data_IF_764745817136
#
_entry.id   IF_764745817136
#
_cell.length_a   1.000
_cell.length_b   1.000
_cell.length_c   1.000
_cell.angle_alpha   90.00
_cell.angle_beta   90.00
_cell.angle_gamma   90.00
#
_symmetry.space_group_name_H-M   'P 1'
#
loop_
_entity.id
_entity.type
_entity.pdbx_description
1 polymer ?
#
# COMPACT_ATOMS: atom_id res chain seq x y z
N UNK A 1 23.52 17.58 -9.93
CA UNK A 1 23.43 16.24 -9.25
C UNK A 1 25.25 16.49 -9.31
N UNK A 2 25.91 17.36 -7.15
CA UNK A 2 27.15 17.44 -7.40
C UNK A 2 27.76 16.38 -7.46
N UNK A 3 29.16 16.26 -7.72
CA UNK A 3 30.38 14.81 -7.79
C UNK A 3 30.26 14.84 -6.14
N UNK A 4 30.25 16.11 -5.19
CA UNK A 4 30.26 16.01 -3.48
C UNK A 4 29.16 14.95 -2.99
N UNK A 5 28.17 15.14 -3.23
CA UNK A 5 27.00 14.61 -2.93
C UNK A 5 26.80 12.89 -2.99
N UNK A 6 27.15 12.82 -4.43
CA UNK A 6 27.72 11.31 -4.82
C UNK A 6 28.62 10.67 -4.15
N UNK A 7 29.28 11.42 -4.08
CA UNK A 7 30.44 10.63 -2.71
C UNK A 7 30.05 10.54 -1.44
N UNK A 8 29.56 11.17 -0.96
CA UNK A 8 29.04 11.32 0.49
C UNK A 8 28.07 9.92 0.54
N UNK A 9 26.83 9.97 -0.71
CA UNK A 9 25.70 9.25 -0.73
C UNK A 9 26.61 7.65 -0.57
N UNK A 10 27.67 7.49 -1.40
CA UNK A 10 28.42 6.23 -1.93
C UNK A 10 29.50 5.97 -0.55
N UNK A 11 30.21 6.93 0.40
CA UNK A 11 30.60 6.23 1.45
C UNK A 11 28.90 6.00 2.49
N UNK A 12 28.16 6.68 2.75
CA UNK A 12 26.98 6.34 3.44
C UNK A 12 26.55 5.04 3.60
N UNK A 13 26.20 4.89 2.47
CA UNK A 13 25.31 3.76 1.90
C UNK A 13 26.72 2.33 1.51
N UNK A 14 27.99 2.54 1.40
CA UNK A 14 29.07 1.55 1.24
C UNK A 14 28.17 0.21 1.86
N UNK A 15 28.86 0.37 3.24
CA UNK A 15 28.14 -0.52 4.37
C UNK A 15 26.95 -1.55 4.30
N UNK A 16 25.91 -0.47 3.84
CA UNK A 16 24.86 -1.33 3.23
C UNK A 16 24.53 -1.90 1.96
N UNK A 17 24.32 -3.18 2.03
CA UNK A 17 24.91 -4.24 0.46
C UNK A 17 23.07 -3.95 0.47
N UNK A 18 22.88 -2.97 -0.04
CA UNK A 18 21.57 -2.32 -0.69
C UNK A 18 21.09 -3.82 -2.21
N UNK A 19 20.93 -5.10 -1.81
CA UNK A 19 20.40 -5.71 -2.81
C UNK A 19 19.41 -5.31 -3.63
N UNK A 20 19.67 -5.61 -5.06
CA UNK A 20 18.65 -4.50 -5.87
C UNK A 20 17.23 -4.80 -5.49
N UNK A 21 16.42 -4.03 -5.81
CA UNK A 21 15.27 -4.47 -5.85
C UNK A 21 14.84 -5.15 -6.33
N UNK A 22 15.52 -5.69 -7.77
CA UNK A 22 15.21 -6.36 -8.75
C UNK A 22 15.69 -8.17 -8.12
N UNK A 23 16.69 -7.87 -6.72
CA UNK A 23 17.17 -9.44 -6.86
C UNK A 23 16.16 -9.96 -5.75
N UNK A 24 15.33 -9.44 -5.24
CA UNK A 24 14.42 -9.96 -4.34
C UNK A 24 12.86 -10.20 -5.06
N UNK A 25 12.84 -9.97 -6.33
CA UNK A 25 12.01 -11.00 -7.62
C UNK A 25 12.73 -11.72 -8.08
N UNK A 26 13.91 -12.11 -8.25
CA UNK A 26 14.34 -13.07 -8.99
C UNK A 26 14.00 -14.34 -8.34
N UNK A 27 12.90 -15.03 -9.20
CA UNK A 27 12.95 -16.36 -8.62
C UNK A 27 14.07 -17.60 -9.26
N UNK A 28 14.24 -18.61 -8.71
CA UNK A 28 15.26 -19.55 -9.02
C UNK A 28 15.08 -20.07 -10.14
N UNK A 29 15.75 -20.74 -10.97
CA UNK A 29 15.27 -21.23 -12.23
C UNK A 29 14.96 -22.67 -12.00
N UNK A 30 13.86 -23.58 -12.29
CA UNK A 30 13.94 -24.86 -11.97
C UNK A 30 14.86 -25.75 -12.55
N UNK A 31 15.23 -26.80 -11.10
CA UNK A 31 16.05 -27.67 -11.80
C UNK A 31 15.76 -28.65 -12.72
N UNK A 32 16.51 -28.58 -13.67
CA UNK A 32 16.07 -29.72 -14.75
C UNK A 32 16.70 -30.78 -14.68
N UNK A 33 16.15 -32.03 -14.58
CA UNK A 33 16.93 -33.33 -14.76
C UNK A 33 17.56 -33.99 -16.24
N UNK A 34 18.40 -34.94 -16.62
CA UNK A 34 19.25 -35.12 -17.61
C UNK A 34 18.66 -35.39 -18.88
N UNK A 35 16.92 -35.23 -18.67
CA UNK A 35 16.22 -35.56 -19.74
C UNK A 35 15.41 -33.97 -20.53
N UNK A 36 16.26 -33.02 -19.44
CA UNK A 36 15.77 -31.56 -19.69
C UNK A 36 14.08 -31.12 -18.81
N UNK A 37 13.89 -31.95 -18.02
CA UNK A 37 12.73 -32.49 -17.07
C UNK A 37 12.78 -31.29 -16.00
N UNK A 38 11.29 -30.69 -15.27
CA UNK A 38 11.65 -30.09 -13.98
C UNK A 38 11.31 -31.12 -13.33
N UNK A 39 12.80 -31.26 -12.07
CA UNK A 39 12.88 -32.05 -10.74
C UNK A 39 11.74 -31.79 -10.04
N UNK A 40 10.66 -32.38 -9.94
CA UNK A 40 9.59 -32.04 -9.00
C UNK A 40 10.15 -33.09 -7.94
N UNK A 41 9.87 -32.12 -6.64
CA UNK A 41 9.93 -32.93 -5.75
C UNK A 41 8.69 -34.25 -5.41
N UNK A 42 9.44 -35.24 -4.64
CA UNK A 42 8.46 -36.77 -5.05
C UNK A 42 6.86 -36.50 -4.45
N UNK A 43 6.17 -36.65 -4.39
CA UNK A 43 4.92 -36.83 -4.00
C UNK A 43 4.86 -37.70 -2.76
N UNK A 44 4.57 -36.65 -1.60
CA UNK A 44 4.52 -36.96 -0.59
C UNK A 44 3.29 -37.48 0.29
N UNK A 45 3.26 -39.19 0.43
CA UNK A 45 2.12 -39.85 0.46
C UNK A 45 1.44 -39.88 2.11
N UNK A 46 0.46 -39.13 2.52
CA UNK A 46 0.06 -38.01 3.72
C UNK A 46 -1.32 -38.83 4.12
N UNK A 47 -1.33 -39.94 3.84
CA UNK A 47 -2.40 -41.59 4.26
C UNK A 47 -2.27 -41.64 5.21
N UNK A 48 -0.89 -41.97 5.76
CA UNK A 48 -0.89 -42.87 7.06
C UNK A 48 -1.19 -41.11 7.87
N UNK A 49 -0.51 -40.18 7.74
CA UNK A 49 -0.51 -39.29 8.67
C UNK A 49 -2.21 -38.88 8.75
N UNK A 50 -2.93 -38.99 7.93
CA UNK A 50 -4.53 -38.54 7.92
C UNK A 50 -5.21 -39.99 8.70
N UNK A 51 -4.54 -41.10 8.33
CA UNK A 51 -5.26 -42.18 9.20
C UNK A 51 -4.59 -42.34 11.07
N UNK A 52 -3.66 -41.55 11.13
CA UNK A 52 -3.40 -41.31 12.62
C UNK A 52 -4.62 -40.16 12.79
N UNK A 53 -4.89 -38.99 12.39
CA UNK A 53 -5.77 -37.94 12.64
C UNK A 53 -7.20 -38.40 12.47
N UNK A 54 -7.41 -39.74 11.92
CA UNK A 54 -8.73 -40.68 12.26
C UNK A 54 -9.01 -40.60 13.31
N UNK A 55 -9.38 -40.34 14.38
CA UNK A 55 -9.83 -39.97 16.06
C UNK A 55 -11.31 -41.05 15.85
N UNK A 56 -11.16 -42.25 15.61
CA UNK A 56 -12.37 -43.23 15.26
C UNK A 56 -12.99 -43.30 14.18
N UNK A 57 -13.21 -44.49 13.83
CA UNK A 57 -14.45 -44.32 12.59
C UNK A 57 -15.95 -44.48 12.74
N UNK A 58 -16.02 -43.49 13.68
CA UNK A 58 -17.49 -43.31 14.04
C UNK A 58 -17.79 -42.03 13.54
N UNK A 59 -19.61 -42.43 13.61
CA UNK A 59 -19.91 -41.26 13.03
C UNK A 59 -19.72 -39.78 13.10
N UNK A 60 -19.13 -38.88 12.28
CA UNK A 60 -18.97 -37.67 12.69
C UNK A 60 -20.11 -36.87 13.37
N UNK A 61 -20.47 -37.13 14.58
CA UNK A 61 -21.72 -36.54 14.90
C UNK A 61 -21.44 -34.92 15.06
N UNK A 62 -21.79 -34.28 13.83
CA UNK A 62 -22.35 -32.46 13.89
C UNK A 62 -22.73 -32.80 15.26
N UNK A 63 -21.96 -31.75 16.25
CA UNK A 63 -21.96 -31.01 17.31
C UNK A 63 -23.88 -30.29 17.13
N UNK A 64 -24.89 -30.94 18.15
CA UNK A 64 -25.63 -30.57 18.70
C UNK A 64 -25.58 -28.93 18.67
N UNK A 65 -26.70 -28.37 17.48
CA UNK A 65 -26.42 -26.74 17.46
C UNK A 65 -26.46 -26.35 19.05
N UNK A 66 -25.53 -25.87 19.82
CA UNK A 66 -25.50 -25.49 21.03
C UNK A 66 -26.54 -23.84 20.45
N UNK A 67 -27.25 -23.66 21.59
CA UNK A 67 -27.85 -22.11 21.35
C UNK A 67 -26.99 -20.88 21.30
N UNK A 68 -25.83 -21.12 21.11
CA UNK A 68 -24.48 -20.14 20.95
C UNK A 68 -25.00 -18.84 20.04
N UNK A 69 -25.76 -19.29 18.67
CA UNK A 69 -26.07 -19.11 17.75
C UNK A 69 -27.15 -17.42 18.08
N UNK A 70 -27.73 -17.75 19.17
CA UNK A 70 -28.35 -16.38 19.78
C UNK A 70 -27.92 -15.15 20.50
N UNK A 71 -26.54 -15.10 20.45
CA UNK A 71 -25.88 -14.26 21.49
C UNK A 71 -25.20 -13.25 20.15
N UNK A 72 -24.97 -14.26 19.09
CA UNK A 72 -24.77 -13.05 17.47
C UNK A 72 -25.55 -12.08 17.30
N UNK A 73 -25.24 -10.77 17.24
CA UNK A 73 -25.85 -9.77 16.52
C UNK A 73 -26.52 -9.89 15.04
N UNK A 74 -26.92 -10.79 14.64
CA UNK A 74 -27.32 -10.91 13.49
C UNK A 74 -28.07 -9.54 12.51
N UNK A 75 -27.57 -8.48 13.25
CA UNK A 75 -28.28 -6.97 12.55
C UNK A 75 -27.60 -6.37 11.63
N UNK A 76 -26.40 -7.01 11.68
CA UNK A 76 -25.60 -6.66 10.19
C UNK A 76 -25.37 -7.58 9.47
N UNK A 77 -25.83 -8.95 9.48
CA UNK A 77 -25.63 -9.65 8.51
C UNK A 77 -26.76 -9.50 7.44
N UNK A 78 -27.45 -8.76 7.02
CA UNK A 78 -27.85 -7.96 6.03
C UNK A 78 -27.50 -6.98 5.51
N UNK A 79 -26.46 -6.35 5.98
CA UNK A 79 -25.82 -5.01 5.27
C UNK A 79 -24.33 -6.30 4.88
N UNK A 80 -23.79 -6.74 5.02
CA UNK A 80 -22.45 -7.66 4.29
C UNK A 80 -23.08 -8.77 3.76
N UNK A 81 -24.12 -8.88 3.07
CA UNK A 81 -24.74 -10.83 2.69
C UNK A 81 -25.36 -10.41 1.55
N UNK A 82 -26.24 -9.10 1.32
CA UNK A 82 -26.92 -9.09 0.09
C UNK A 82 -26.24 -7.79 -1.07
N UNK A 83 -25.48 -8.55 -1.33
CA UNK A 83 -24.59 -8.35 -2.50
C UNK A 83 -23.98 -10.19 -3.62
N UNK A 84 -24.09 -10.93 -2.45
CA UNK A 84 -23.62 -12.11 -2.81
C UNK A 84 -24.55 -13.20 -2.43
N UNK A 85 -25.44 -13.09 -2.65
CA UNK A 85 -27.03 -14.49 -2.70
C UNK A 85 -26.64 -14.78 -4.27
N UNK A 86 -26.14 -15.90 -4.47
CA UNK A 86 -26.37 -16.97 -5.62
C UNK A 86 -24.18 -16.41 -6.12
N UNK A 87 -23.57 -16.25 -5.57
CA UNK A 87 -22.15 -16.89 -5.92
C UNK A 87 -22.52 -18.36 -5.33
N UNK A 88 -22.94 -19.43 -5.80
CA UNK A 88 -22.62 -20.73 -4.97
C UNK A 88 -21.20 -21.06 -5.16
N UNK A 89 -20.83 -21.74 -4.50
CA UNK A 89 -19.22 -21.83 -4.18
C UNK A 89 -18.44 -22.62 -5.59
N UNK A 90 -18.19 -21.51 -6.49
CA UNK A 90 -17.38 -21.97 -7.61
C UNK A 90 -15.87 -22.70 -7.09
N UNK A 91 -16.02 -23.75 -6.40
CA UNK A 91 -14.28 -23.95 -5.78
C UNK A 91 -14.04 -25.16 -7.22
N UNK A 92 -13.27 -24.93 -8.05
CA UNK A 92 -13.30 -25.83 -9.18
C UNK A 92 -13.38 -24.98 -10.66
N UNK A 93 -14.13 -23.83 -10.44
CA UNK A 93 -14.76 -23.17 -11.74
C UNK A 93 -13.47 -22.49 -12.37
N UNK A 94 -12.78 -23.02 -13.06
CA UNK A 94 -11.53 -22.21 -13.52
C UNK A 94 -12.36 -20.70 -14.84
N UNK A 95 -12.59 -19.72 -14.18
CA UNK A 95 -12.66 -18.61 -15.51
C UNK A 95 -11.57 -18.18 -16.05
N UNK A 96 -11.24 -17.92 -17.28
CA UNK A 96 -10.27 -17.56 -18.31
C UNK A 96 -10.39 -16.39 -18.19
N UNK A 97 -10.58 -15.04 -17.54
CA UNK A 97 -10.60 -13.92 -17.65
C UNK A 97 -9.43 -13.63 -18.30
N UNK A 98 -9.89 -13.02 -19.73
CA UNK A 98 -8.81 -12.40 -21.62
C UNK A 98 -9.01 -10.65 -20.58
N UNK A 99 -7.33 -10.52 -21.00
CA UNK A 99 -7.38 -9.09 -20.58
C UNK A 99 -7.80 -8.82 -22.12
N UNK A 100 -8.73 -7.89 -21.78
CA UNK A 100 -9.81 -7.46 -22.84
C UNK A 100 -8.96 -5.89 -22.76
N UNK A 101 -9.61 -5.03 -23.57
CA UNK A 101 -9.45 -3.05 -23.87
C UNK A 101 -9.92 -2.90 -22.77
N UNK A 102 -11.29 -3.01 -22.54
CA UNK A 102 -11.77 -2.68 -21.40
C UNK A 102 -11.18 -2.68 -19.82
N UNK A 103 -10.94 -4.02 -19.97
CA UNK A 103 -10.13 -4.46 -18.39
C UNK A 103 -8.54 -3.60 -18.11
N UNK A 104 -8.01 -3.79 -19.36
CA UNK A 104 -6.85 -2.78 -19.75
C UNK A 104 -7.27 -1.23 -19.08
N UNK A 105 -8.51 -0.50 -19.54
CA UNK A 105 -9.16 0.99 -19.15
C UNK A 105 -9.38 0.99 -18.07
N UNK A 106 -9.95 0.21 -17.55
CA UNK A 106 -10.32 -0.07 -15.86
C UNK A 106 -9.33 -0.02 -15.42
N UNK A 107 -8.48 -0.78 -15.33
CA UNK A 107 -6.55 -0.98 -14.55
C UNK A 107 -6.12 0.33 -14.42
N UNK A 108 -5.91 1.40 -16.12
CA UNK A 108 -5.58 2.35 -15.85
C UNK A 108 -6.10 3.30 -15.27
N UNK A 109 -7.45 3.57 -15.18
CA UNK A 109 -8.20 4.52 -14.39
C UNK A 109 -7.90 3.74 -12.94
N UNK A 110 -7.95 2.93 -12.38
CA UNK A 110 -7.91 2.21 -10.97
C UNK A 110 -6.31 2.55 -10.38
N UNK A 111 -5.52 2.40 -11.38
CA UNK A 111 -3.94 2.97 -10.57
C UNK A 111 -4.27 5.05 -11.01
N UNK A 112 -4.57 5.02 -11.63
CA UNK A 112 -5.24 6.98 -11.42
C UNK A 112 -5.79 7.54 -10.08
N UNK A 113 -7.02 6.59 -9.79
CA UNK A 113 -7.42 6.71 -8.72
C UNK A 113 -6.55 6.44 -7.59
N UNK A 114 -5.73 5.39 -7.68
CA UNK A 114 -5.06 5.14 -6.09
C UNK A 114 -4.06 5.75 -5.91
N UNK A 115 -3.61 5.95 -7.36
CA UNK A 115 -2.30 7.27 -6.81
C UNK A 115 -2.83 8.59 -6.04
N UNK A 116 -3.91 8.99 -6.56
CA UNK A 116 -4.52 10.00 -5.69
C UNK A 116 -5.24 9.92 -4.26
N UNK A 117 -5.50 8.63 -4.25
CA UNK A 117 -5.75 7.73 -2.93
C UNK A 117 -4.73 8.03 -1.53
N UNK A 118 -3.79 7.56 -2.77
CA UNK A 118 -2.43 7.63 -2.05
C UNK A 118 -1.56 8.98 -1.61
N UNK A 119 -1.59 9.63 -2.69
CA UNK A 119 -1.45 11.37 -2.53
C UNK A 119 -1.99 11.35 -0.79
N UNK A 120 -3.13 11.71 -1.19
CA UNK A 120 -4.46 12.12 -0.20
C UNK A 120 -4.02 11.05 1.19
N UNK A 121 -3.68 10.04 1.39
CA UNK A 121 -3.38 9.07 2.39
C UNK A 121 -1.94 10.17 3.00
N UNK A 122 -1.05 9.90 2.09
CA UNK A 122 0.45 10.60 2.60
C UNK A 122 0.50 12.22 2.98
N UNK A 123 -0.52 12.47 2.23
CA UNK A 123 -0.30 14.38 2.91
C UNK A 123 -1.17 14.38 4.45
N UNK A 124 -2.13 13.10 4.42
CA UNK A 124 -2.89 13.29 5.51
C UNK A 124 -2.17 12.65 6.92
N UNK A 125 -1.39 11.14 6.96
CA UNK A 125 -0.46 11.00 7.95
C UNK A 125 0.70 12.00 8.01
N UNK A 126 0.96 12.86 6.69
CA UNK A 126 2.31 14.01 7.13
C UNK A 126 1.89 15.00 7.70
N UNK A 127 0.56 15.59 7.42
CA UNK A 127 0.09 16.41 8.49
C UNK A 127 -0.66 15.69 9.91
N UNK A 128 -0.30 14.67 9.89
CA UNK A 128 -0.56 14.13 11.28
C UNK A 128 0.54 14.01 12.15
N UNK A 129 1.68 13.94 11.61
CA UNK A 129 2.89 13.76 11.92
C UNK A 129 3.33 14.97 12.45
N UNK A 130 3.39 16.31 11.43
CA UNK A 130 3.56 17.52 12.26
C UNK A 130 2.27 17.93 13.17
N UNK A 131 1.60 17.57 13.05
CA UNK A 131 0.62 18.10 14.80
C UNK A 131 0.79 17.18 15.76
N UNK A 132 1.09 15.89 15.43
CA UNK A 132 1.83 15.01 16.48
C UNK A 132 3.25 15.56 17.26
N UNK A 133 4.12 16.08 16.18
CA UNK A 133 5.03 16.32 16.42
C UNK A 133 5.21 17.95 17.59
N UNK A 134 4.80 17.79 18.75
CA UNK A 134 5.29 19.16 19.36
C UNK A 134 6.30 19.39 19.16
N UNK A 135 6.48 20.84 19.38
CA UNK A 135 7.82 21.54 19.15
C UNK A 135 8.45 21.72 20.05
N UNK A 136 9.01 20.70 21.12
CA UNK A 136 10.12 20.79 21.97
C UNK A 136 11.42 21.45 21.76
N UNK A 137 11.64 22.72 21.29
CA UNK A 137 12.64 24.01 21.09
C UNK A 137 12.09 24.68 22.34
N UNK A 138 13.18 24.53 23.37
CA UNK A 138 12.47 25.63 24.65
C UNK A 138 12.77 27.25 24.79
N UNK A 139 12.36 27.58 25.96
CA UNK A 139 12.62 29.10 25.66
C UNK A 139 11.72 29.74 27.30
N UNK A 140 11.82 28.77 28.12
CA UNK A 140 10.93 29.37 29.69
C UNK A 140 11.57 30.96 29.82
N UNK A 141 10.85 32.27 29.06
CA UNK A 141 10.82 32.97 29.73
C UNK A 141 9.86 33.62 30.51
N UNK A 142 9.40 33.46 31.63
CA UNK A 142 9.04 34.44 32.44
C UNK A 142 8.01 35.77 32.13
N UNK A 143 7.09 35.59 32.40
CA UNK A 143 6.55 36.92 33.47
C UNK A 143 5.98 37.97 32.54
N UNK A 144 4.53 38.56 32.79
CA UNK A 144 3.67 39.72 33.34
C UNK A 144 4.52 40.68 32.01
N UNK A 145 3.43 41.10 31.57
CA UNK A 145 2.70 42.19 30.97
C UNK A 145 3.15 43.04 30.02
N UNK A 146 2.66 43.35 28.80
CA UNK A 146 2.86 44.97 28.47
C UNK A 146 1.49 44.86 27.39
N UNK A 147 0.70 45.73 27.58
CA UNK A 147 -0.45 46.20 26.52
C UNK A 147 0.56 46.86 25.43
N UNK A 148 0.72 46.31 24.09
CA UNK A 148 0.52 47.06 22.88
C UNK A 148 -0.39 46.87 21.77
N UNK A 149 -1.37 48.11 21.96
CA UNK A 149 -1.99 47.92 20.67
C UNK A 149 -1.78 48.63 19.89
N UNK A 150 -1.15 48.53 18.49
CA UNK A 150 -0.59 49.38 17.26
C UNK A 150 0.28 48.67 16.55
N UNK A 151 0.70 47.30 16.35
CA UNK A 151 1.15 46.31 15.54
C UNK A 151 -0.06 45.68 14.28
N UNK A 152 -0.08 46.14 13.49
CA UNK A 152 -1.10 45.72 12.45
C UNK A 152 0.23 44.94 11.59
N UNK A 153 0.24 43.36 11.90
CA UNK A 153 0.89 42.77 11.10
C UNK A 153 0.40 42.68 9.94
N UNK A 154 0.59 43.25 8.93
CA UNK A 154 0.46 43.93 7.49
C UNK A 154 0.44 41.77 6.73
N UNK A 155 -0.71 41.63 7.01
CA UNK A 155 -1.20 39.86 6.02
C UNK A 155 -0.34 39.52 5.14
N UNK A 156 0.71 38.70 4.93
CA UNK A 156 0.93 38.57 3.61
C UNK A 156 -0.41 38.52 2.39
N UNK A 157 -0.32 39.02 1.27
CA UNK A 157 -1.42 38.92 0.09
C UNK A 157 -1.82 37.60 0.31
N UNK A 158 -3.54 37.81 0.37
CA UNK A 158 -4.11 36.49 0.38
C UNK A 158 -3.49 36.07 -1.00
N UNK A 159 -3.41 34.62 -1.36
CA UNK A 159 -3.49 33.90 -2.87
C UNK A 159 -4.33 34.79 -3.38
N UNK A 160 -4.17 35.56 -4.80
CA UNK A 160 -5.27 35.67 -5.49
C UNK A 160 -5.25 34.34 -5.95
N UNK A 161 -6.93 33.95 -6.37
CA UNK A 161 -7.25 33.15 -7.38
C UNK A 161 -7.67 33.51 -8.71
N UNK A 162 -6.31 34.18 -8.94
CA UNK A 162 -6.13 34.77 -10.80
C UNK A 162 -5.32 33.00 -11.37
N UNK A 163 -5.91 32.75 -12.12
CA UNK A 163 -5.97 31.32 -12.59
C UNK A 163 -4.20 31.67 -13.42
N UNK A 164 -3.08 31.51 -12.72
CA UNK A 164 -1.72 31.40 -13.01
C UNK A 164 -2.46 30.83 -15.09
N UNK A 165 -1.50 31.47 -16.05
CA UNK A 165 -1.49 31.20 -17.32
C UNK A 165 -1.39 29.14 -17.14
N UNK A 166 -2.12 28.29 -17.49
CA UNK A 166 -1.84 27.58 -17.59
C UNK A 166 -0.39 27.32 -19.00
N UNK A 167 0.58 27.29 -17.90
CA UNK A 167 2.16 26.83 -18.47
C UNK A 167 1.81 25.67 -19.34
N UNK A 168 2.45 25.62 -20.96
CA UNK A 168 1.93 24.60 -22.00
C UNK A 168 3.02 23.71 -21.53
N UNK A 169 2.89 22.53 -21.63
CA UNK A 169 3.52 21.35 -21.16
C UNK A 169 5.22 21.37 -21.80
N UNK A 170 5.22 22.03 -22.95
CA UNK A 170 6.74 22.44 -22.94
C UNK A 170 8.01 23.59 -22.04
N UNK A 171 6.61 24.54 -21.88
CA UNK A 171 7.18 25.14 -20.36
C UNK A 171 7.55 24.70 -19.23
N UNK A 172 7.14 23.54 -18.70
CA UNK A 172 6.73 22.82 -17.31
C UNK A 172 8.26 21.84 -17.97
N UNK A 173 8.01 21.38 -19.05
CA UNK A 173 9.48 20.35 -19.30
C UNK A 173 10.92 21.74 -19.89
N UNK A 174 10.57 22.65 -19.73
CA UNK A 174 11.91 23.37 -19.89
C UNK A 174 12.51 23.60 -18.77
N UNK A 175 11.69 23.77 -17.77
CA UNK A 175 11.47 24.10 -16.06
C UNK A 175 12.35 23.39 -15.82
N UNK A 176 12.09 21.94 -15.97
CA UNK A 176 12.46 20.60 -15.29
C UNK A 176 13.87 20.46 -15.91
N UNK A 177 14.29 20.65 -17.17
CA UNK A 177 15.15 20.87 -17.66
C UNK A 177 16.54 21.68 -17.14
N UNK A 178 16.01 22.52 -17.29
CA UNK A 178 16.67 23.98 -16.52
C UNK A 178 17.17 23.72 -15.48
N UNK A 179 16.15 22.78 -14.33
CA UNK A 179 16.77 22.55 -12.78
C UNK A 179 17.34 21.24 -12.84
N UNK A 180 17.59 20.47 -13.71
CA UNK A 180 18.37 19.51 -13.94
C UNK A 180 19.79 19.64 -14.29
N UNK A 181 19.74 20.43 -15.55
CA UNK A 181 20.92 20.72 -16.28
C UNK A 181 21.62 22.21 -15.23
N UNK A 182 21.22 22.61 -14.58
CA UNK A 182 21.63 23.66 -13.72
C UNK A 182 22.60 23.65 -12.59
#
# INVERSE_FOLDING_TARGET
>A
MDEEEKREFEQRYSRRQLGSNVDRYVEPEPELDSEGEEVVEPEVDISSLLERQRLSPGPSVVSPASDEDDDVDKSLAHIGGEGRVLAQSKKGRVQQIEWDAELEELSREKAAAEATRDLKARFRAQTARQRGRGTVRGGSHSGRGAKHLGSYAEAPPLPTDAPKPEKNEKEDMQDYLDDLLG
#
